data_IF_252161463559
#
_entry.id   IF_252161463559
#
_cell.length_a   1.000
_cell.length_b   1.000
_cell.length_c   1.000
_cell.angle_alpha   90.00
_cell.angle_beta   90.00
_cell.angle_gamma   90.00
#
_symmetry.space_group_name_H-M   'P 1'
#
loop_
_entity.id
_entity.type
_entity.pdbx_description
1 polymer ?
#
# COMPACT_ATOMS: atom_id res chain seq x y z
N UNK A 1 19.92 35.12 -53.99
CA UNK A 1 19.75 34.03 -52.25
C UNK A 1 20.78 33.22 -53.04
N UNK A 2 21.59 33.33 -51.97
CA UNK A 2 23.15 32.24 -51.90
C UNK A 2 22.33 31.22 -52.21
N UNK A 3 23.17 29.87 -52.70
CA UNK A 3 23.11 28.48 -52.85
C UNK A 3 23.62 28.02 -51.05
N UNK A 4 24.20 28.82 -50.49
CA UNK A 4 24.50 28.59 -49.53
C UNK A 4 23.32 29.37 -47.81
N UNK A 5 22.71 29.86 -48.45
CA UNK A 5 21.46 30.73 -47.66
C UNK A 5 20.41 29.35 -47.32
N UNK A 6 20.15 28.94 -48.89
CA UNK A 6 19.35 27.77 -48.97
C UNK A 6 19.66 26.51 -48.01
N UNK A 7 20.68 26.12 -48.33
CA UNK A 7 21.72 24.60 -47.73
C UNK A 7 20.96 25.18 -46.26
N UNK A 8 21.59 26.11 -45.43
CA UNK A 8 20.97 26.40 -44.32
C UNK A 8 19.91 26.29 -43.95
N UNK A 9 18.77 26.99 -44.87
CA UNK A 9 17.30 26.98 -44.24
C UNK A 9 17.00 25.52 -44.40
N UNK A 10 17.36 24.77 -45.28
CA UNK A 10 17.01 23.74 -45.41
C UNK A 10 17.12 22.71 -44.32
N UNK A 11 18.48 22.87 -44.21
CA UNK A 11 18.87 21.74 -42.69
C UNK A 11 18.38 22.37 -40.86
N UNK A 12 18.00 23.49 -40.95
CA UNK A 12 17.34 24.05 -40.08
C UNK A 12 15.61 23.82 -39.53
N UNK A 13 14.95 23.60 -40.71
CA UNK A 13 14.00 22.93 -41.21
C UNK A 13 13.91 21.68 -40.69
N UNK A 14 14.72 20.96 -41.26
CA UNK A 14 15.22 19.42 -41.07
C UNK A 14 15.18 19.22 -39.44
N UNK A 15 15.92 19.71 -39.04
CA UNK A 15 16.31 20.13 -37.86
C UNK A 15 15.33 19.82 -36.77
N UNK A 16 14.39 21.12 -36.70
CA UNK A 16 12.48 21.07 -36.06
C UNK A 16 12.15 20.44 -36.19
N UNK A 17 12.07 19.70 -37.60
CA UNK A 17 10.73 18.83 -37.80
C UNK A 17 11.24 17.31 -36.92
N UNK A 18 12.43 17.02 -36.75
CA UNK A 18 13.09 15.94 -36.04
C UNK A 18 12.49 16.04 -34.37
N UNK A 19 12.63 17.25 -33.76
CA UNK A 19 12.05 17.43 -32.38
C UNK A 19 10.63 17.29 -31.94
N UNK A 20 9.63 16.69 -32.94
CA UNK A 20 8.47 16.87 -32.88
C UNK A 20 7.97 14.75 -33.26
N UNK A 21 8.98 14.44 -33.88
CA UNK A 21 8.34 12.84 -33.95
C UNK A 21 8.85 12.22 -32.45
N UNK A 22 9.52 12.96 -31.57
CA UNK A 22 9.49 11.39 -29.91
C UNK A 22 8.46 12.10 -28.85
N UNK A 23 7.32 12.95 -29.39
CA UNK A 23 6.07 12.93 -29.04
C UNK A 23 5.00 11.72 -29.27
N UNK A 24 5.65 10.74 -29.49
CA UNK A 24 4.77 9.73 -29.74
C UNK A 24 4.05 8.68 -28.33
N UNK A 25 3.82 9.77 -27.55
CA UNK A 25 2.79 8.82 -26.18
C UNK A 25 2.11 8.06 -26.65
N UNK A 26 2.45 6.42 -26.62
CA UNK A 26 2.00 5.67 -26.60
C UNK A 26 1.45 5.72 -25.32
N UNK A 27 -0.14 5.37 -25.01
CA UNK A 27 -0.76 5.64 -23.83
C UNK A 27 -0.24 4.08 -23.59
N UNK A 28 0.66 3.83 -22.60
CA UNK A 28 1.01 2.35 -21.66
C UNK A 28 -0.63 2.36 -20.63
N UNK A 29 -1.08 1.48 -21.07
CA UNK A 29 -1.70 1.34 -20.22
C UNK A 29 -1.52 0.31 -19.11
N UNK A 30 -0.88 0.83 -18.07
CA UNK A 30 -0.16 0.31 -17.25
C UNK A 30 -1.08 -0.79 -16.30
N UNK A 31 -1.46 -2.04 -16.93
CA UNK A 31 -1.77 -3.27 -16.18
C UNK A 31 -0.48 -3.66 -15.16
N UNK A 32 -0.92 -3.57 -14.24
CA UNK A 32 -0.01 -3.99 -13.10
C UNK A 32 0.02 -5.58 -13.48
N UNK A 33 1.52 -6.01 -13.10
CA UNK A 33 1.95 -7.22 -13.07
C UNK A 33 0.52 -7.98 -12.06
N UNK A 34 0.17 -8.86 -12.51
CA UNK A 34 -0.28 -10.07 -11.39
C UNK A 34 -0.43 -10.08 -9.82
N UNK A 35 -1.37 -9.38 -9.43
CA UNK A 35 -1.07 -9.38 -8.07
C UNK A 35 -0.90 -10.85 -7.41
N UNK A 36 0.30 -11.09 -6.39
CA UNK A 36 0.49 -12.34 -5.68
C UNK A 36 -1.09 -12.70 -5.24
N UNK A 37 -1.47 -13.82 -5.82
CA UNK A 37 -2.84 -14.22 -5.68
C UNK A 37 -3.22 -14.55 -3.97
N UNK A 38 -4.26 -13.72 -3.23
CA UNK A 38 -4.71 -13.32 -2.28
C UNK A 38 -4.52 -14.86 -1.34
N UNK A 39 -3.29 -15.00 -0.05
CA UNK A 39 -3.49 -16.06 0.49
C UNK A 39 -4.54 -16.13 1.44
N UNK A 40 -5.63 -17.56 1.72
CA UNK A 40 -6.38 -17.55 2.33
C UNK A 40 -5.74 -17.64 3.56
N UNK A 41 -6.14 -16.33 4.59
CA UNK A 41 -5.69 -15.78 5.87
C UNK A 41 -6.61 -16.02 6.64
N UNK A 42 -7.16 -16.99 7.50
CA UNK A 42 -8.18 -17.32 8.34
C UNK A 42 -8.29 -16.60 9.27
N UNK A 43 -9.82 -15.55 9.16
CA UNK A 43 -10.02 -15.10 10.76
C UNK A 43 -10.79 -15.41 11.21
N UNK A 44 -10.25 -16.13 12.82
CA UNK A 44 -11.08 -16.69 13.80
C UNK A 44 -11.17 -15.58 15.09
N UNK A 45 -12.57 -15.93 15.59
CA UNK A 45 -12.19 -15.46 16.94
C UNK A 45 -11.35 -15.50 17.22
N UNK A 46 -10.57 -16.96 18.11
CA UNK A 46 -9.87 -17.30 18.84
C UNK A 46 -8.22 -16.54 18.23
N UNK A 47 -8.25 -16.37 16.52
CA UNK A 47 -7.02 -15.62 16.65
C UNK A 47 -7.05 -14.06 17.04
N UNK A 48 -8.38 -13.79 16.80
CA UNK A 48 -8.44 -12.21 17.53
C UNK A 48 -7.97 -12.24 18.69
N UNK A 49 -8.92 -13.06 19.51
CA UNK A 49 -8.43 -13.43 21.01
C UNK A 49 -7.01 -13.65 21.14
N UNK A 50 -6.21 -13.88 21.33
CA UNK A 50 -4.55 -14.31 21.20
C UNK A 50 -3.73 -13.34 20.93
N UNK A 51 -4.26 -12.67 19.87
CA UNK A 51 -3.75 -11.08 19.23
C UNK A 51 -3.86 -10.17 20.46
N UNK A 52 -5.20 -9.83 20.92
CA UNK A 52 -5.54 -9.09 22.07
C UNK A 52 -4.90 -9.38 23.12
N UNK A 53 -4.08 -10.63 23.24
CA UNK A 53 -3.40 -11.10 24.64
C UNK A 53 -2.12 -10.50 24.67
N UNK A 54 -1.72 -10.90 23.34
CA UNK A 54 -0.37 -10.88 22.55
C UNK A 54 -0.20 -8.70 23.08
N UNK A 55 -1.18 -8.58 22.07
CA UNK A 55 -0.91 -6.85 22.53
C UNK A 55 -0.65 -6.58 23.87
N UNK A 56 -1.90 -7.37 24.69
CA UNK A 56 -2.08 -6.51 26.43
C UNK A 56 -0.44 -6.83 26.93
N UNK A 57 0.07 -8.50 26.65
CA UNK A 57 1.27 -8.97 27.06
C UNK A 57 2.31 -7.62 26.56
N UNK A 58 2.80 -7.68 24.99
CA UNK A 58 3.92 -6.59 25.16
C UNK A 58 3.46 -4.81 25.36
N UNK A 59 2.22 -4.40 25.96
CA UNK A 59 2.07 -3.20 26.52
C UNK A 59 2.95 -2.95 27.72
N UNK A 60 3.56 -4.17 28.86
CA UNK A 60 4.42 -3.81 29.66
C UNK A 60 5.72 -3.97 29.48
N UNK A 61 6.38 -2.89 28.26
CA UNK A 61 7.42 -2.71 27.64
C UNK A 61 8.59 -3.91 27.03
N UNK A 62 7.27 -4.84 25.99
CA UNK A 62 7.81 -6.35 25.94
C UNK A 62 8.15 -6.29 23.86
N UNK A 63 8.14 -7.37 23.75
CA UNK A 63 8.24 -7.48 22.13
C UNK A 63 6.97 -8.22 21.78
N UNK A 64 6.11 -7.46 21.07
CA UNK A 64 4.98 -8.12 20.32
C UNK A 64 5.18 -9.01 19.21
N UNK A 65 4.34 -10.35 18.97
CA UNK A 65 5.05 -11.14 17.74
C UNK A 65 3.20 -11.65 17.50
N UNK A 66 3.16 -11.10 15.78
CA UNK A 66 1.73 -11.35 15.48
C UNK A 66 1.96 -12.58 14.19
N UNK A 67 1.54 -13.33 14.04
CA UNK A 67 1.18 -13.93 12.75
C UNK A 67 0.16 -13.41 12.06
N UNK A 68 0.23 -13.88 10.67
CA UNK A 68 -0.65 -13.13 9.49
C UNK A 68 -1.96 -13.28 9.82
N UNK A 69 -2.39 -14.34 10.55
CA UNK A 69 -3.73 -14.87 11.07
C UNK A 69 -3.98 -13.39 12.08
N UNK A 70 -3.56 -13.81 12.74
CA UNK A 70 -3.67 -12.62 14.13
C UNK A 70 -3.68 -11.33 13.58
N UNK A 71 -2.50 -10.59 12.92
CA UNK A 71 -2.90 -9.27 12.49
C UNK A 71 -4.08 -9.19 11.51
N UNK A 72 -4.62 -10.41 11.04
CA UNK A 72 -5.59 -9.97 9.79
C UNK A 72 -6.75 -9.92 10.43
N UNK A 73 -7.23 -10.75 11.70
CA UNK A 73 -7.79 -10.69 12.92
C UNK A 73 -8.43 -9.41 13.46
N UNK A 74 -7.14 -9.11 13.74
CA UNK A 74 -7.15 -7.42 14.58
C UNK A 74 -7.31 -6.08 13.90
N UNK A 75 -7.14 -6.40 12.83
CA UNK A 75 -7.06 -5.31 11.51
C UNK A 75 -8.68 -5.31 10.71
N UNK A 76 -8.98 -6.32 10.41
CA UNK A 76 -10.54 -6.43 10.01
C UNK A 76 -11.55 -6.21 10.90
N UNK A 77 -11.44 -6.29 12.07
CA UNK A 77 -12.42 -5.60 12.42
C UNK A 77 -12.54 -3.57 13.01
N UNK A 78 -11.28 -3.34 12.85
CA UNK A 78 -11.30 -1.81 12.60
C UNK A 78 -11.43 -1.50 11.29
N UNK A 79 -10.68 -1.87 10.28
CA UNK A 79 -11.24 -1.26 8.81
C UNK A 79 -12.60 -1.43 8.67
N UNK A 80 -13.37 -2.51 8.63
CA UNK A 80 -14.79 -2.44 8.34
C UNK A 80 -15.43 -1.15 9.09
N UNK A 81 -15.03 -0.51 10.35
CA UNK A 81 -15.51 0.58 10.48
C UNK A 81 -15.45 2.07 9.86
N UNK A 82 -13.95 2.24 9.13
CA UNK A 82 -13.40 3.33 8.49
C UNK A 82 -13.51 3.06 6.91
N UNK A 83 -13.16 2.22 6.47
CA UNK A 83 -12.74 1.94 4.70
C UNK A 83 -14.15 0.65 4.78
N UNK A 84 -15.08 0.66 4.17
CA UNK A 84 -16.08 -0.15 3.90
C UNK A 84 -15.01 -1.38 3.07
N UNK A 85 -14.34 -2.39 3.13
CA UNK A 85 -13.71 -3.04 2.70
C UNK A 85 -13.84 -4.44 3.31
N UNK A 86 -14.45 -5.73 2.41
CA UNK A 86 -14.59 -6.75 2.98
C UNK A 86 -13.56 -7.69 2.41
N UNK A 87 -13.49 -8.94 3.14
CA UNK A 87 -12.57 -10.02 3.38
C UNK A 87 -11.18 -9.66 3.38
N UNK A 88 -11.23 -8.75 3.77
CA UNK A 88 -9.71 -8.14 4.57
C UNK A 88 -8.95 -9.24 4.71
N UNK A 89 -7.23 -9.44 3.86
CA UNK A 89 -6.65 -10.51 3.88
C UNK A 89 -5.53 -10.13 3.98
N UNK A 90 -4.09 -10.06 5.15
CA UNK A 90 -2.84 -9.27 5.60
C UNK A 90 -1.95 -10.41 5.22
N UNK A 91 -0.94 -10.25 4.22
CA UNK A 91 0.44 -11.26 4.23
C UNK A 91 1.58 -10.66 4.67
N UNK A 92 2.45 -11.44 5.08
CA UNK A 92 3.90 -11.08 5.04
C UNK A 92 4.63 -11.65 4.35
N UNK A 93 5.39 -10.70 4.00
CA UNK A 93 6.93 -10.91 3.07
C UNK A 93 7.90 -10.38 3.44
N UNK A 94 9.31 -10.60 3.59
CA UNK A 94 10.20 -10.06 3.86
C UNK A 94 10.32 -8.17 3.65
N UNK A 95 10.18 -7.54 4.75
CA UNK A 95 9.75 -6.34 4.87
C UNK A 95 8.61 -5.34 4.23
N UNK A 96 7.41 -6.42 3.73
CA UNK A 96 6.90 -5.81 2.81
C UNK A 96 5.08 -6.52 3.28
N UNK A 97 4.30 -6.01 3.79
CA UNK A 97 2.73 -6.06 3.99
C UNK A 97 2.17 -5.82 3.01
N UNK A 98 1.19 -6.97 2.63
CA UNK A 98 0.11 -6.88 1.48
C UNK A 98 -0.93 -7.15 1.74
N UNK A 99 -1.57 -6.12 1.81
CA UNK A 99 -3.19 -6.10 2.32
C UNK A 99 -4.20 -6.28 1.36
N UNK A 100 -4.98 -7.56 0.97
CA UNK A 100 -6.03 -7.50 0.42
C UNK A 100 -7.86 -7.59 0.73
N UNK A 101 -8.02 -7.40 -0.59
CA UNK A 101 -9.82 -7.62 0.15
C UNK A 101 -10.41 -6.53 -1.02
N UNK A 102 -11.62 -6.61 -0.71
CA UNK A 102 -12.55 -6.06 -1.82
C UNK A 102 -13.53 -4.70 -1.23
N UNK A 103 -13.39 -4.15 -2.13
CA UNK A 103 -13.86 -2.34 -2.14
C UNK A 103 -14.92 -2.71 -2.35
N UNK A 104 -16.25 -2.02 -1.09
CA UNK A 104 -17.66 -2.05 -1.45
C UNK A 104 -18.07 -0.73 -2.55
N UNK A 105 -19.16 -0.89 -3.66
CA UNK A 105 -19.12 -0.10 -3.89
C UNK A 105 -19.55 1.49 -3.07
N UNK A 106 -19.57 2.51 -3.83
CA UNK A 106 -19.69 3.70 -2.87
C UNK A 106 -18.76 4.28 -1.88
N UNK A 107 -17.69 3.32 -1.59
CA UNK A 107 -16.91 3.62 -0.67
C UNK A 107 -15.60 4.84 -1.34
N UNK A 108 -16.08 4.51 -2.74
CA UNK A 108 -14.89 5.51 -3.34
C UNK A 108 -15.50 5.84 -4.37
N UNK A 109 -16.37 7.11 -4.96
CA UNK A 109 -16.83 7.57 -6.13
C UNK A 109 -16.30 6.48 -7.70
N UNK A 110 -17.11 6.03 -8.34
CA UNK A 110 -17.33 4.85 -9.31
C UNK A 110 -16.01 3.94 -9.34
N UNK A 111 -15.67 3.50 -8.23
CA UNK A 111 -14.76 2.32 -8.15
C UNK A 111 -15.19 1.27 -7.16
N UNK A 112 -14.94 0.15 -7.12
CA UNK A 112 -15.78 -0.89 -6.17
C UNK A 112 -15.03 -2.41 -6.74
N UNK A 113 -14.73 -3.41 -6.05
CA UNK A 113 -14.34 -4.60 -6.58
C UNK A 113 -12.41 -4.58 -5.59
N UNK A 114 -11.94 -6.31 -6.27
CA UNK A 114 -10.54 -6.32 -5.07
C UNK A 114 -10.07 -5.41 -5.85
N UNK A 115 -9.14 -5.26 -4.32
CA UNK A 115 -8.09 -4.38 -4.03
C UNK A 115 -7.18 -5.21 -3.27
N UNK A 116 -5.82 -4.62 -3.86
CA UNK A 116 -4.47 -5.12 -2.96
C UNK A 116 -3.64 -3.82 -2.80
N UNK A 117 -2.83 -3.78 -1.43
CA UNK A 117 -2.38 -2.68 -1.64
C UNK A 117 -0.97 -3.10 -0.80
N UNK A 118 0.02 -2.67 -1.43
CA UNK A 118 1.15 -3.41 -0.74
C UNK A 118 2.19 -2.21 -0.33
N UNK A 119 2.67 -2.34 1.02
CA UNK A 119 3.82 -1.34 1.31
C UNK A 119 4.30 -1.59 2.71
N UNK A 120 5.15 -0.78 3.18
CA UNK A 120 6.25 -1.06 4.34
C UNK A 120 5.60 -0.43 5.82
N UNK A 121 5.97 -1.13 7.13
CA UNK A 121 5.86 -0.54 7.99
C UNK A 121 6.89 -0.06 8.85
N UNK A 122 6.92 1.37 9.43
CA UNK A 122 8.30 1.87 10.01
C UNK A 122 8.02 2.12 11.45
N UNK A 123 8.49 2.50 12.41
CA UNK A 123 8.44 3.62 13.47
C UNK A 123 8.95 4.45 13.59
N UNK A 124 8.38 5.68 13.64
CA UNK A 124 8.94 6.95 13.68
C UNK A 124 8.12 8.19 14.83
N UNK A 125 9.57 8.27 15.40
CA UNK A 125 9.11 9.11 16.73
C UNK A 125 8.36 8.61 17.63
N UNK A 126 8.37 6.60 17.79
CA UNK A 126 7.56 6.03 18.48
C UNK A 126 6.12 5.65 17.72
N UNK A 127 5.96 6.06 16.85
CA UNK A 127 4.48 5.86 16.21
C UNK A 127 5.10 5.16 14.84
N UNK A 128 3.99 4.43 14.59
CA UNK A 128 4.11 2.82 13.20
C UNK A 128 3.75 3.87 12.38
N UNK A 129 4.45 3.95 11.19
CA UNK A 129 3.62 4.57 10.02
C UNK A 129 3.69 3.46 8.74
N UNK A 130 2.78 4.21 7.84
CA UNK A 130 2.63 3.39 6.91
C UNK A 130 2.67 3.82 5.44
N UNK A 131 3.39 3.45 4.43
CA UNK A 131 3.68 3.73 3.18
C UNK A 131 3.61 2.90 2.00
N UNK A 132 2.41 3.43 1.73
CA UNK A 132 1.99 2.69 0.18
C UNK A 132 2.69 2.36 -0.94
N UNK A 133 3.52 1.33 -0.99
CA UNK A 133 4.55 1.54 -2.37
C UNK A 133 3.99 0.94 -3.93
N UNK A 134 2.86 0.36 -3.43
CA UNK A 134 1.76 -0.21 -4.58
C UNK A 134 0.54 -0.59 -4.55
N UNK A 135 -0.66 -0.14 -5.10
CA UNK A 135 -1.69 0.04 -4.93
C UNK A 135 -2.78 -0.79 -6.40
N UNK A 136 -3.21 -1.65 -6.05
CA UNK A 136 -3.81 -2.08 -7.39
C UNK A 136 -5.57 -2.27 -7.14
N UNK A 137 -6.23 -1.93 -7.93
CA UNK A 137 -7.91 -2.32 -8.05
C UNK A 137 -8.57 -2.46 -9.35
N UNK A 138 -9.25 -3.79 -9.51
CA UNK A 138 -9.86 -4.62 -10.24
C UNK A 138 -8.03 -4.88 -11.44
N UNK A 139 -6.89 -5.23 -11.58
CA UNK A 139 -5.66 -5.05 -12.36
C UNK A 139 -5.81 -4.08 -12.51
N UNK A 140 -5.44 -2.87 -11.89
CA UNK A 140 -5.08 -1.28 -12.61
C UNK A 140 -4.40 -0.85 -11.19
N UNK A 141 -3.36 -0.07 -11.60
CA UNK A 141 -2.79 0.96 -10.68
C UNK A 141 -3.77 1.79 -10.42
N UNK A 142 -4.02 1.90 -8.82
CA UNK A 142 -4.54 3.20 -8.09
C UNK A 142 -3.47 4.51 -8.71
N UNK A 143 -4.65 6.08 -8.73
CA UNK A 143 -4.12 6.80 -9.42
C UNK A 143 -3.44 7.25 -8.34
N UNK A 144 -2.01 7.61 -7.80
CA UNK A 144 -1.29 8.38 -6.59
C UNK A 144 -2.21 9.44 -6.00
N UNK A 145 -3.00 9.91 -6.12
CA UNK A 145 -3.96 10.92 -5.24
C UNK A 145 -4.79 9.87 -4.64
N UNK A 146 -4.99 8.73 -5.39
CA UNK A 146 -5.82 8.05 -4.43
C UNK A 146 -5.21 7.09 -3.48
N UNK A 147 -3.90 6.45 -3.75
CA UNK A 147 -3.20 5.94 -2.96
C UNK A 147 -2.81 6.62 -1.76
N UNK A 148 -2.53 8.55 -1.90
CA UNK A 148 -1.74 8.83 -1.13
C UNK A 148 -2.92 9.33 0.18
N UNK A 149 -4.46 9.41 -0.45
CA UNK A 149 -6.00 9.66 0.36
C UNK A 149 -6.06 8.53 1.49
N UNK A 150 -5.49 7.33 1.06
CA UNK A 150 -5.74 5.99 1.51
C UNK A 150 -4.32 6.25 2.78
N UNK A 151 -3.55 6.18 2.09
CA UNK A 151 -2.26 6.23 3.16
C UNK A 151 -2.58 6.76 4.37
N UNK A 152 -2.78 8.46 4.17
CA UNK A 152 -3.28 9.52 5.32
C UNK A 152 -3.86 9.09 5.80
N UNK A 153 -5.46 8.61 5.62
CA UNK A 153 -6.26 7.42 6.54
C UNK A 153 -5.58 6.86 7.51
N UNK A 154 -4.66 5.80 6.99
CA UNK A 154 -4.83 4.51 7.34
C UNK A 154 -2.87 4.93 8.60
N UNK A 155 -2.67 6.22 8.25
CA UNK A 155 -1.67 6.86 9.20
C UNK A 155 -2.13 8.04 10.15
N UNK A 156 -2.81 8.56 9.97
CA UNK A 156 -3.85 8.81 11.01
C UNK A 156 -4.90 8.17 11.81
N UNK A 157 -5.21 6.42 11.13
CA UNK A 157 -5.91 5.73 12.00
C UNK A 157 -4.44 5.34 12.93
N UNK A 158 -3.50 4.56 12.74
CA UNK A 158 -2.43 4.49 13.30
C UNK A 158 -1.74 5.25 14.21
N UNK A 159 -1.86 6.70 13.89
CA UNK A 159 -1.54 7.56 15.16
C UNK A 159 -2.25 7.79 16.12
N UNK A 160 -3.98 7.98 16.44
CA UNK A 160 -4.76 7.26 17.06
C UNK A 160 -5.07 6.04 17.81
N UNK A 161 -4.60 5.20 16.90
CA UNK A 161 -4.57 3.72 17.72
C UNK A 161 -2.94 3.70 18.97
N UNK A 162 -4.10 3.88 20.19
CA UNK A 162 -2.73 3.40 21.05
C UNK A 162 -2.77 1.32 21.00
N UNK A 163 -1.53 1.66 20.66
CA UNK A 163 -0.85 0.49 20.90
C UNK A 163 -0.39 0.38 22.20
N UNK A 164 -0.92 1.13 23.18
CA UNK A 164 -0.58 0.78 24.55
C UNK A 164 0.50 1.25 25.10
N UNK A 165 1.72 1.62 23.98
CA UNK A 165 3.15 1.92 24.26
C UNK A 165 3.84 2.26 23.06
N UNK A 166 4.90 2.82 23.05
CA UNK A 166 5.87 3.63 21.93
C UNK A 166 6.18 2.56 21.08
N UNK A 167 6.29 2.19 19.96
CA UNK A 167 6.54 1.49 19.10
C UNK A 167 8.71 2.17 18.84
N UNK A 168 9.38 0.92 19.35
CA UNK A 168 10.61 0.86 19.12
C UNK A 168 11.18 0.98 17.95
N UNK A 169 10.53 0.00 17.29
CA UNK A 169 10.87 -0.79 15.91
C UNK A 169 9.85 -2.17 15.23
N UNK A 170 10.05 -1.86 13.80
CA UNK A 170 9.20 -3.56 13.28
C UNK A 170 9.77 -4.04 12.27
N UNK A 171 9.34 -5.07 12.74
CA UNK A 171 10.37 -6.12 12.09
C UNK A 171 9.15 -7.18 10.91
N UNK A 172 8.91 -7.10 9.50
CA UNK A 172 8.58 -8.00 8.91
C UNK A 172 9.25 -8.65 8.44
N UNK A 173 8.94 -10.47 8.93
CA UNK A 173 9.31 -11.17 8.31
C UNK A 173 8.41 -12.23 7.37
N UNK A 174 8.55 -13.42 7.09
CA UNK A 174 7.98 -13.84 6.22
C UNK A 174 7.07 -14.60 6.97
N UNK A 175 5.62 -14.35 7.04
CA UNK A 175 4.33 -14.70 7.47
C UNK A 175 4.12 -14.37 9.24
N UNK A 176 5.06 -13.34 9.91
CA UNK A 176 5.06 -12.56 10.76
C UNK A 176 5.51 -10.98 11.04
N UNK A 177 5.10 -10.60 11.71
CA UNK A 177 5.56 -9.24 12.30
C UNK A 177 5.85 -9.33 13.43
N UNK A 178 7.29 -9.07 13.48
CA UNK A 178 7.88 -8.12 15.29
C UNK A 178 7.74 -6.95 15.27
N UNK A 179 7.11 -6.46 16.65
CA UNK A 179 6.95 -4.88 16.93
C UNK A 179 8.01 -4.77 18.23
N UNK A 180 8.95 -4.00 18.69
CA UNK A 180 9.61 -4.11 19.61
C UNK A 180 8.88 -2.77 20.34
N UNK A 181 8.44 -2.95 21.59
CA UNK A 181 8.30 -1.36 22.39
C UNK A 181 9.13 -0.65 23.45
N UNK A 182 9.29 0.36 23.41
CA UNK A 182 9.89 1.32 24.23
C UNK A 182 9.33 0.63 25.75
#
# INVERSE_FOLDING_TARGET
MSRRTFSILLVFTLFVASSLACSGGRLRINRAEPTPTPRAVAVSEQSAQEAQQAVATAVAGGTLRLTEAQFTSLIAGQLTQDIPVSDVTVWFDPGVITVGGVLAEGAVPMVSGPLTIKGTLAAENGVVTFDITEAVINGMFMPGAATNAIERQVNEALATGDLGTRVRSITINQGEIVIEQE
#
